data_IF_968711930304
#
_entry.id   IF_968711930304
#
_cell.length_a   1.000
_cell.length_b   1.000
_cell.length_c   1.000
_cell.angle_alpha   90.00
_cell.angle_beta   90.00
_cell.angle_gamma   90.00
#
_symmetry.space_group_name_H-M   'P 1'
#
loop_
_entity.id
_entity.type
_entity.pdbx_description
1 polymer ?
#
# COMPACT_ATOMS: atom_id res chain seq x y z
N UNK A 1 11.22 9.41 2.82
CA UNK A 1 12.65 9.27 3.32
C UNK A 1 12.98 10.23 3.94
N UNK A 2 13.54 11.23 3.33
CA UNK A 2 14.59 12.63 3.57
C UNK A 2 13.28 13.65 4.37
N UNK A 3 11.97 13.51 3.96
CA UNK A 3 11.33 14.89 4.20
C UNK A 3 10.76 14.55 5.84
N UNK A 4 11.14 13.03 6.43
CA UNK A 4 10.58 12.79 7.79
C UNK A 4 11.95 12.14 8.48
N UNK A 5 13.19 12.02 7.79
CA UNK A 5 14.12 11.31 8.56
C UNK A 5 13.96 10.04 9.01
N UNK A 6 13.02 9.04 8.45
CA UNK A 6 13.34 7.92 8.69
C UNK A 6 14.31 6.95 8.86
N UNK A 7 14.31 6.48 9.74
CA UNK A 7 15.89 5.17 10.01
C UNK A 7 15.72 3.91 9.45
N UNK A 8 14.85 3.53 8.83
CA UNK A 8 14.20 2.32 8.16
C UNK A 8 13.82 3.26 6.57
N UNK A 9 14.50 1.17 5.91
CA UNK A 9 14.55 1.37 5.03
C UNK A 9 12.70 1.43 4.15
N UNK A 10 13.15 2.01 2.98
CA UNK A 10 11.81 2.59 2.55
C UNK A 10 11.74 2.29 1.04
N UNK A 11 10.76 1.04 0.52
CA UNK A 11 10.76 0.96 -1.41
C UNK A 11 10.10 1.49 -1.47
N UNK A 12 10.24 1.67 -2.87
CA UNK A 12 10.09 2.69 -4.37
C UNK A 12 9.99 1.35 -5.12
N UNK A 13 8.30 1.23 -5.28
CA UNK A 13 7.86 0.09 -5.78
C UNK A 13 7.43 0.19 -7.48
N UNK A 14 8.17 0.66 -7.80
CA UNK A 14 8.00 1.79 -9.43
C UNK A 14 6.95 0.14 -10.68
N UNK A 15 5.67 0.85 -10.83
CA UNK A 15 4.85 -0.17 -11.27
C UNK A 15 4.14 -1.15 -10.56
N UNK A 16 4.03 -1.14 -9.31
CA UNK A 16 3.60 -2.35 -8.36
C UNK A 16 3.93 -3.54 -8.34
N UNK A 17 5.06 -3.99 -8.41
CA UNK A 17 5.54 -4.83 -9.23
C UNK A 17 5.66 -5.57 -7.41
N UNK A 18 6.04 -5.39 -6.51
CA UNK A 18 5.80 -6.26 -5.54
C UNK A 18 4.46 -6.40 -5.05
N UNK A 19 3.81 -4.91 -4.89
CA UNK A 19 2.77 -5.36 -4.72
C UNK A 19 2.04 -6.17 -5.22
N UNK A 20 1.86 -6.30 -6.45
CA UNK A 20 1.61 -7.42 -7.38
C UNK A 20 1.41 -9.00 -7.05
N UNK A 21 3.14 -9.21 -6.47
CA UNK A 21 2.88 -10.40 -6.02
C UNK A 21 2.43 -10.76 -5.00
N UNK A 22 1.52 -9.63 -4.01
CA UNK A 22 1.21 -9.97 -3.14
C UNK A 22 -0.86 -9.83 -3.42
N UNK A 23 -0.93 -9.60 -4.59
CA UNK A 23 -2.39 -9.63 -5.03
C UNK A 23 -3.14 -8.35 -4.15
N UNK A 24 -2.15 -6.77 -4.12
CA UNK A 24 -2.71 -5.91 -3.88
C UNK A 24 -3.30 -4.97 -4.43
N UNK A 25 -2.87 -5.51 -5.91
CA UNK A 25 -3.46 -4.48 -7.05
C UNK A 25 -4.18 -4.60 -7.67
N UNK A 26 -5.12 -3.12 -7.70
CA UNK A 26 -6.41 -3.56 -8.68
C UNK A 26 -6.51 -2.32 -9.66
N UNK A 27 -7.20 -2.10 -10.66
CA UNK A 27 -7.32 -1.27 -11.63
C UNK A 27 -8.65 -0.10 -11.24
N UNK A 28 -8.43 0.47 -11.60
CA UNK A 28 -9.56 1.91 -11.07
C UNK A 28 -10.45 1.67 -12.07
N UNK A 29 -11.93 1.16 -11.35
CA UNK A 29 -12.68 1.76 -12.37
C UNK A 29 -12.96 2.57 -13.15
N UNK A 30 -12.90 2.85 -14.76
CA UNK A 30 -13.28 4.00 -15.43
C UNK A 30 -14.19 5.55 -15.21
N UNK A 31 -15.31 4.84 -14.91
CA UNK A 31 -15.94 5.51 -13.88
C UNK A 31 -15.35 6.48 -12.77
N UNK A 32 -14.69 6.15 -11.79
CA UNK A 32 -14.11 6.83 -10.84
C UNK A 32 -12.63 7.46 -11.23
N UNK A 33 -12.22 6.99 -12.54
CA UNK A 33 -11.07 7.60 -13.44
C UNK A 33 -11.62 9.33 -13.44
N UNK A 34 -13.05 9.42 -14.86
CA UNK A 34 -13.61 10.64 -15.00
C UNK A 34 -13.91 11.46 -13.70
N UNK A 35 -14.56 10.82 -12.44
CA UNK A 35 -14.11 11.57 -11.38
C UNK A 35 -13.01 11.98 -10.50
N UNK A 36 -12.21 10.88 -10.69
CA UNK A 36 -10.75 11.58 -9.64
C UNK A 36 -9.67 12.64 -11.13
N UNK A 37 -10.01 12.85 -12.06
CA UNK A 37 -9.67 13.79 -12.76
C UNK A 37 -10.71 15.26 -12.57
N UNK A 38 -12.01 14.80 -12.80
CA UNK A 38 -12.94 16.09 -12.09
C UNK A 38 -12.10 16.73 -10.75
N UNK A 39 -11.42 16.02 -9.74
CA UNK A 39 -10.79 16.56 -8.75
C UNK A 39 -9.77 17.05 -9.33
N UNK A 40 -9.21 17.58 -10.29
CA UNK A 40 -7.92 17.74 -10.83
C UNK A 40 -6.50 16.81 -10.21
N UNK A 41 -7.17 15.19 -10.35
CA UNK A 41 -6.12 14.26 -9.46
C UNK A 41 -5.68 13.94 -10.93
N UNK A 42 -4.81 14.00 -11.18
CA UNK A 42 -3.61 13.02 -12.73
C UNK A 42 -2.93 12.36 -12.20
N UNK A 43 -3.98 11.31 -11.93
CA UNK A 43 -3.09 9.78 -11.13
C UNK A 43 -1.92 9.60 -12.41
N UNK A 44 -1.61 9.41 -13.65
CA UNK A 44 -0.68 9.14 -14.20
C UNK A 44 0.67 9.93 -14.34
N UNK A 45 0.25 11.59 -13.89
CA UNK A 45 1.38 12.28 -13.93
C UNK A 45 2.16 11.86 -12.33
N UNK A 46 1.34 12.03 -11.77
CA UNK A 46 1.78 11.47 -9.90
C UNK A 46 2.18 9.91 -9.83
N UNK A 47 1.89 9.10 -10.41
CA UNK A 47 2.64 7.91 -10.30
C UNK A 47 3.59 7.52 -11.38
N UNK A 48 3.79 8.88 -12.63
CA UNK A 48 4.67 8.17 -13.66
C UNK A 48 4.35 7.00 -14.85
N UNK A 49 3.14 6.15 -14.64
CA UNK A 49 2.38 5.02 -15.33
C UNK A 49 0.91 5.32 -15.64
N UNK A 50 0.84 4.86 -16.70
CA UNK A 50 -0.89 5.24 -17.18
C UNK A 50 -1.33 3.68 -17.34
N UNK A 51 -1.03 2.92 -16.22
CA UNK A 51 -2.12 1.67 -15.87
C UNK A 51 -3.15 1.54 -15.39
N UNK A 52 -2.97 3.09 -14.54
CA UNK A 52 -4.36 3.08 -13.66
C UNK A 52 -4.73 2.09 -12.81
N UNK A 53 -3.65 1.74 -12.03
CA UNK A 53 -3.17 0.62 -11.47
C UNK A 53 -3.05 1.70 -9.88
N UNK A 54 -3.95 1.21 -8.63
CA UNK A 54 -3.66 1.33 -7.50
C UNK A 54 -3.49 0.10 -6.45
N UNK A 55 -2.42 0.26 -5.75
CA UNK A 55 -2.08 -0.93 -4.57
C UNK A 55 -3.19 -0.62 -3.58
N UNK A 56 -3.99 -1.43 -2.86
CA UNK A 56 -4.55 -1.69 -1.57
C UNK A 56 -3.80 -1.62 -0.31
N UNK A 57 -3.84 -1.15 0.21
CA UNK A 57 -3.39 -1.14 1.65
C UNK A 57 -3.29 -2.19 2.44
N UNK A 58 -2.01 -2.42 3.04
CA UNK A 58 -1.71 -3.70 3.54
C UNK A 58 -0.72 -3.40 4.68
N UNK A 59 -0.59 -4.44 5.53
CA UNK A 59 0.15 -4.75 6.64
C UNK A 59 0.66 -6.19 7.06
N UNK A 60 1.61 -6.49 6.89
CA UNK A 60 2.54 -7.70 7.14
C UNK A 60 3.33 -7.81 8.08
N UNK A 61 3.88 -9.15 9.13
CA UNK A 61 4.34 -9.38 10.03
C UNK A 61 5.00 -10.49 9.20
N UNK A 62 6.04 -10.83 8.84
CA UNK A 62 6.61 -12.01 9.05
C UNK A 62 7.74 -12.62 9.52
N UNK A 63 8.17 -14.05 10.05
CA UNK A 63 9.36 -14.06 10.60
C UNK A 63 10.49 -14.35 10.13
N UNK A 64 11.92 -14.45 10.35
CA UNK A 64 13.00 -14.49 10.00
C UNK A 64 13.35 -15.68 8.57
N UNK A 65 12.51 -16.21 8.39
CA UNK A 65 12.48 -17.20 7.24
C UNK A 65 11.71 -16.66 6.01
N UNK A 66 11.31 -15.49 6.19
CA UNK A 66 10.14 -15.26 5.41
C UNK A 66 8.49 -15.59 5.05
N UNK A 67 8.27 -15.85 6.52
CA UNK A 67 6.80 -16.58 6.41
C UNK A 67 6.02 -15.75 7.17
N UNK A 68 5.05 -15.40 6.18
CA UNK A 68 3.87 -14.42 6.81
C UNK A 68 3.54 -14.86 7.99
N UNK A 69 3.29 -14.62 9.51
CA UNK A 69 2.61 -14.39 10.53
C UNK A 69 1.51 -14.14 10.83
N UNK A 70 1.33 -12.94 10.15
CA UNK A 70 0.13 -11.76 10.63
C UNK A 70 -0.05 -11.27 8.71
N UNK A 71 -1.28 -10.68 8.16
CA UNK A 71 -1.70 -9.88 7.19
C UNK A 71 -2.88 -9.16 7.58
N UNK A 72 -2.90 -8.21 7.16
CA UNK A 72 -3.83 -7.31 7.39
C UNK A 72 -4.15 -6.36 6.04
N UNK A 73 -5.43 -6.43 5.09
CA UNK A 73 -5.43 -5.86 4.07
C UNK A 73 -7.11 -5.28 4.18
N UNK A 74 -6.94 -4.07 3.54
CA UNK A 74 -8.31 -3.37 4.21
C UNK A 74 -8.27 -2.67 2.64
N UNK A 75 -9.93 -2.96 1.69
CA UNK A 75 -9.91 -1.88 0.13
C UNK A 75 -10.32 -0.11 0.76
N UNK A 76 -10.46 0.08 2.02
CA UNK A 76 -10.85 1.39 2.63
C UNK A 76 -9.34 1.78 3.42
N UNK A 77 -8.76 2.57 2.49
CA UNK A 77 -7.77 3.43 2.84
C UNK A 77 -7.77 4.35 4.33
N UNK A 78 -9.34 4.81 4.41
CA UNK A 78 -9.27 5.87 5.38
C UNK A 78 -9.02 4.80 6.81
N UNK A 79 -9.03 3.57 6.69
CA UNK A 79 -8.72 3.10 8.18
C UNK A 79 -7.40 2.75 8.23
N UNK A 80 -7.09 3.31 9.47
CA UNK A 80 -5.67 3.27 9.56
C UNK A 80 -5.84 2.70 11.07
N UNK A 81 -5.08 1.38 11.16
CA UNK A 81 -4.72 0.73 12.30
C UNK A 81 -4.11 1.31 12.96
N UNK A 82 -3.96 1.56 14.52
CA UNK A 82 -3.20 1.65 15.60
C UNK A 82 -1.59 1.28 15.62
N UNK A 83 -0.09 1.74 15.43
CA UNK A 83 0.91 1.51 15.71
C UNK A 83 0.99 -0.04 16.43
N UNK A 84 0.29 0.38 18.07
CA UNK A 84 0.26 -0.29 19.57
C UNK A 84 -0.44 -1.75 19.09
N UNK A 85 -1.22 -1.96 17.91
CA UNK A 85 -1.64 -3.43 17.91
C UNK A 85 -0.84 -4.13 17.13
N UNK A 86 0.39 -3.92 16.51
CA UNK A 86 1.44 -3.94 15.85
C UNK A 86 1.97 -5.09 16.98
N UNK A 87 2.42 -4.19 18.12
CA UNK A 87 2.60 -4.57 19.10
C UNK A 87 2.48 -5.99 20.16
N UNK A 88 1.37 -5.51 20.24
CA UNK A 88 -0.16 -6.86 20.52
C UNK A 88 0.11 -7.88 20.15
N UNK A 89 0.03 -8.02 18.82
CA UNK A 89 0.23 -8.72 17.74
C UNK A 89 1.45 -9.61 17.83
N UNK A 90 2.74 -9.09 17.34
CA UNK A 90 3.62 -9.55 18.22
C UNK A 90 4.54 -10.15 19.65
N UNK A 91 3.70 -9.77 20.64
CA UNK A 91 3.89 -10.31 21.67
C UNK A 91 2.98 -11.67 22.20
N UNK A 92 2.35 -11.77 21.06
CA UNK A 92 1.11 -13.03 20.83
C UNK A 92 1.69 -13.73 20.25
N UNK A 93 2.96 -13.53 19.36
CA UNK A 93 3.37 -14.73 18.50
C UNK A 93 4.62 -15.40 18.97
#
# INVERSE_FOLDING_TARGET
>A
AKKHNLTFRVLCDNGNKVASQFGLVFSLPGDLRGLYSSFGIDLERFNGDASWTLPMPARYILDQQGRILSADVNPDYTRRPEPGDIIEILKAL
#
